data_IF_788091029424
#
_entry.id   IF_788091029424
#
_cell.length_a   1.000
_cell.length_b   1.000
_cell.length_c   1.000
_cell.angle_alpha   90.00
_cell.angle_beta   90.00
_cell.angle_gamma   90.00
#
_symmetry.space_group_name_H-M   'P 1'
#
loop_
_entity.id
_entity.type
_entity.pdbx_description
1 polymer ?
#
# COMPACT_ATOMS: atom_id res chain seq x y z
N UNK A 1 33.39 69.00 20.51
CA UNK A 1 31.93 68.42 20.94
C UNK A 1 31.26 68.17 19.75
N UNK A 2 30.75 67.08 19.66
CA UNK A 2 29.38 65.88 18.44
C UNK A 2 30.62 65.94 16.92
N UNK A 3 30.35 64.96 16.59
CA UNK A 3 29.52 63.71 17.18
C UNK A 3 30.07 62.72 15.84
N UNK A 4 30.33 61.49 17.20
CA UNK A 4 30.76 60.24 17.04
C UNK A 4 29.26 59.42 15.91
N UNK A 5 29.17 59.26 14.96
CA UNK A 5 28.69 58.66 13.79
C UNK A 5 28.70 57.28 13.69
N UNK A 6 28.84 56.51 14.74
CA UNK A 6 28.75 55.06 14.81
C UNK A 6 27.24 54.01 14.26
N UNK A 7 27.40 54.18 13.01
CA UNK A 7 26.48 53.23 12.15
C UNK A 7 26.47 51.96 12.84
N UNK A 8 25.77 51.70 13.71
CA UNK A 8 25.11 50.65 14.53
C UNK A 8 24.81 48.95 13.06
N UNK A 9 26.00 48.79 12.37
CA UNK A 9 25.32 47.33 11.95
C UNK A 9 24.43 46.17 12.32
N UNK A 10 23.66 47.10 12.42
CA UNK A 10 22.36 46.04 13.46
C UNK A 10 22.38 44.87 12.03
N UNK A 11 22.53 43.63 12.98
CA UNK A 11 22.49 42.07 12.26
C UNK A 11 20.63 42.35 11.30
N UNK A 12 20.70 42.05 10.23
CA UNK A 12 19.86 42.16 9.48
C UNK A 12 19.59 40.03 9.74
N UNK A 13 18.79 39.68 10.96
CA UNK A 13 18.10 38.60 11.03
C UNK A 13 16.90 38.44 9.95
N UNK A 14 17.25 38.09 8.96
CA UNK A 14 16.92 37.12 7.75
C UNK A 14 16.30 36.19 8.19
N UNK A 15 15.01 36.32 8.48
CA UNK A 15 14.02 35.36 8.66
C UNK A 15 14.08 34.64 7.32
N UNK A 16 14.44 33.59 7.27
CA UNK A 16 14.14 32.72 6.30
C UNK A 16 12.96 31.85 6.97
N UNK A 17 11.91 31.96 5.96
CA UNK A 17 10.94 31.53 5.96
C UNK A 17 10.60 29.91 5.75
N UNK A 18 9.75 29.58 6.73
CA UNK A 18 9.67 27.84 6.99
C UNK A 18 8.57 27.71 5.19
N UNK A 19 9.29 26.75 4.65
CA UNK A 19 8.21 25.89 3.53
C UNK A 19 7.07 25.16 4.19
N UNK A 20 6.33 25.43 4.03
CA UNK A 20 5.01 24.64 4.26
C UNK A 20 4.65 23.28 2.96
N UNK A 21 5.03 22.16 3.44
CA UNK A 21 4.74 20.80 2.56
C UNK A 21 3.35 19.87 3.08
N UNK A 22 2.49 20.08 2.38
CA UNK A 22 1.70 18.72 2.33
C UNK A 22 2.04 17.48 2.00
N UNK A 23 1.12 16.89 2.87
CA UNK A 23 1.62 14.92 2.81
C UNK A 23 -0.19 14.71 3.40
N UNK A 24 -0.36 13.94 2.19
CA UNK A 24 -1.89 12.61 2.04
C UNK A 24 -1.21 11.68 2.19
N UNK A 25 -1.27 10.82 3.83
CA UNK A 25 -1.11 9.84 4.73
C UNK A 25 -2.49 8.74 4.05
N UNK A 26 -2.73 7.94 3.36
CA UNK A 26 -3.70 7.25 2.39
C UNK A 26 -3.36 5.78 2.92
N UNK A 27 -4.41 5.82 4.32
CA UNK A 27 -4.08 4.04 4.88
C UNK A 27 -5.63 3.57 4.19
N UNK A 28 -4.90 2.57 3.73
CA UNK A 28 -5.22 1.47 2.36
C UNK A 28 -6.24 0.22 4.17
N UNK A 29 -7.16 -0.93 3.16
CA UNK A 29 -7.29 -2.12 4.11
C UNK A 29 -6.53 -2.89 4.70
N UNK A 30 -6.17 -2.91 5.85
CA UNK A 30 -5.12 -3.40 6.73
C UNK A 30 -4.20 -2.47 7.29
N UNK A 31 -4.57 -0.89 7.16
CA UNK A 31 -3.58 -0.03 7.33
C UNK A 31 -4.17 0.83 8.52
N UNK A 32 -5.64 1.83 8.87
CA UNK A 32 -6.40 2.36 9.29
C UNK A 32 -6.22 2.25 10.85
N UNK A 33 -5.72 3.56 11.52
CA UNK A 33 -5.30 3.84 12.83
C UNK A 33 -6.39 2.68 13.94
N UNK A 34 -8.33 2.53 13.05
CA UNK A 34 -8.96 1.77 14.00
C UNK A 34 -8.55 0.40 14.05
N UNK A 35 -8.09 -0.20 12.49
CA UNK A 35 -7.70 -1.53 12.42
C UNK A 35 -6.31 -1.84 13.57
N UNK A 36 -5.69 -1.03 13.62
CA UNK A 36 -4.34 -1.39 14.38
C UNK A 36 -5.23 -1.55 15.87
N UNK A 37 -5.67 -0.41 16.60
CA UNK A 37 -6.54 -0.69 17.73
C UNK A 37 -7.30 -1.90 18.13
N UNK A 38 -8.04 -2.25 17.18
CA UNK A 38 -8.59 -3.45 17.13
C UNK A 38 -7.63 -4.85 17.23
N UNK A 39 -7.13 -4.45 16.44
CA UNK A 39 -5.30 -6.05 16.54
C UNK A 39 -4.67 -6.15 17.71
N UNK A 40 -4.44 -5.08 17.98
CA UNK A 40 -4.29 -5.22 19.77
C UNK A 40 -5.04 -5.17 20.72
N UNK A 41 -5.83 -5.25 20.54
CA UNK A 41 -7.39 -5.68 21.51
C UNK A 41 -7.41 -7.00 21.61
N UNK A 42 -7.54 -7.44 20.30
CA UNK A 42 -7.66 -9.00 19.93
C UNK A 42 -6.55 -9.69 20.15
N UNK A 43 -4.85 -9.04 19.81
CA UNK A 43 -3.79 -9.72 20.46
C UNK A 43 -3.86 -9.84 22.57
N UNK A 44 -4.31 -8.63 23.02
CA UNK A 44 -4.29 -8.64 24.28
C UNK A 44 -4.95 -10.10 24.67
N UNK A 45 -6.63 -9.30 24.12
CA UNK A 45 -7.71 -10.49 24.72
C UNK A 45 -7.35 -12.22 24.14
N UNK A 46 -6.27 -12.59 23.07
CA UNK A 46 -5.87 -13.89 23.43
C UNK A 46 -4.54 -14.45 23.77
N UNK A 47 -3.59 -13.74 24.26
CA UNK A 47 -2.74 -13.55 25.02
C UNK A 47 -3.31 -14.20 26.59
N UNK A 48 -4.37 -13.38 27.06
CA UNK A 48 -4.73 -13.64 28.12
C UNK A 48 -6.15 -14.74 28.03
N UNK A 49 -6.43 -15.04 27.26
CA UNK A 49 -7.27 -16.48 26.98
C UNK A 49 -6.62 -17.45 27.35
N UNK A 50 -5.23 -17.48 26.41
CA UNK A 50 -4.01 -18.16 26.61
C UNK A 50 -3.43 -18.50 27.78
N UNK A 51 -3.15 -17.60 28.20
CA UNK A 51 -2.61 -18.02 29.92
C UNK A 51 -3.78 -18.28 30.80
N UNK A 52 -4.80 -18.38 30.38
CA UNK A 52 -5.94 -19.18 31.80
C UNK A 52 -6.29 -20.20 31.18
N UNK A 53 -6.35 -20.41 29.89
CA UNK A 53 -6.64 -22.09 28.91
C UNK A 53 -6.36 -22.25 27.81
N UNK A 54 -5.55 -23.23 27.66
CA UNK A 54 -3.72 -23.17 26.33
C UNK A 54 -5.00 -23.67 25.41
N UNK A 55 -5.66 -24.63 25.57
CA UNK A 55 -6.52 -24.93 24.23
C UNK A 55 -7.39 -23.90 23.52
N UNK A 56 -7.52 -22.37 24.26
CA UNK A 56 -8.51 -21.32 24.05
C UNK A 56 -8.32 -21.21 22.36
N UNK A 57 -7.24 -21.50 21.70
CA UNK A 57 -6.88 -21.11 20.23
C UNK A 57 -7.88 -21.30 19.41
N UNK A 58 -7.80 -22.73 19.67
CA UNK A 58 -8.96 -23.94 18.86
C UNK A 58 -9.78 -22.66 18.63
N UNK A 59 -10.76 -21.83 19.65
CA UNK A 59 -11.66 -21.28 19.14
C UNK A 59 -11.27 -19.79 18.42
N UNK A 60 -10.05 -19.45 18.39
CA UNK A 60 -10.21 -18.63 17.27
C UNK A 60 -9.65 -18.61 16.00
N UNK A 61 -10.19 -18.58 14.95
CA UNK A 61 -9.79 -18.81 14.00
C UNK A 61 -8.05 -18.21 13.09
N UNK A 62 -7.73 -17.14 13.89
CA UNK A 62 -6.10 -16.32 13.47
C UNK A 62 -5.30 -17.19 14.58
N UNK A 63 -5.86 -17.71 15.61
CA UNK A 63 -4.80 -18.09 16.25
C UNK A 63 -4.87 -19.62 15.76
N UNK A 64 -5.91 -20.54 15.18
CA UNK A 64 -5.62 -21.53 14.44
C UNK A 64 -4.74 -21.78 12.91
N UNK A 65 -5.36 -20.01 12.31
CA UNK A 65 -3.88 -20.12 11.70
C UNK A 65 -2.47 -20.40 12.21
N UNK A 66 -1.95 -19.43 12.80
CA UNK A 66 -0.51 -19.44 13.55
C UNK A 66 -0.08 -20.86 13.83
N UNK A 67 -1.13 -21.68 14.41
CA UNK A 67 -1.25 -22.94 14.92
C UNK A 67 -0.81 -24.08 13.47
N UNK A 68 -1.48 -23.97 12.19
CA UNK A 68 -1.37 -24.44 11.60
C UNK A 68 0.02 -23.89 10.55
N UNK A 69 0.67 -22.86 10.98
CA UNK A 69 1.94 -22.67 10.31
C UNK A 69 3.10 -23.03 11.19
N UNK A 70 2.73 -23.68 12.37
CA UNK A 70 3.80 -24.11 13.25
C UNK A 70 3.99 -25.51 13.14
N UNK A 71 2.89 -25.77 13.24
CA UNK A 71 2.49 -27.47 13.12
C UNK A 71 3.13 -27.92 11.59
N UNK A 72 3.46 -27.21 10.56
CA UNK A 72 3.94 -27.66 9.33
C UNK A 72 5.66 -27.57 10.01
N UNK A 73 5.76 -27.29 11.11
CA UNK A 73 7.59 -27.44 11.28
C UNK A 73 7.61 -28.16 12.40
N UNK A 74 6.60 -28.60 12.66
CA UNK A 74 6.87 -29.58 14.40
C UNK A 74 5.72 -30.53 14.90
N UNK A 75 6.45 -31.91 14.33
CA UNK A 75 5.26 -32.99 14.43
C UNK A 75 5.19 -33.48 15.70
N UNK A 76 3.48 -32.95 16.83
CA UNK A 76 3.75 -33.86 17.82
C UNK A 76 3.62 -32.92 19.10
N UNK A 77 3.23 -31.33 18.79
CA UNK A 77 2.73 -30.81 20.38
C UNK A 77 1.80 -31.07 20.68
N UNK A 78 1.37 -31.14 21.89
CA UNK A 78 0.02 -30.96 22.77
C UNK A 78 -0.32 -29.64 22.56
N UNK A 79 -1.47 -29.63 23.19
CA UNK A 79 -2.10 -28.52 22.79
C UNK A 79 -1.66 -27.37 24.16
N UNK A 80 -0.92 -27.62 25.05
CA UNK A 80 -0.09 -26.88 26.10
C UNK A 80 0.67 -26.10 25.35
N UNK A 81 1.19 -26.87 24.12
CA UNK A 81 2.97 -26.25 23.88
C UNK A 81 2.50 -25.65 22.55
N UNK A 82 1.57 -26.14 22.38
CA UNK A 82 0.75 -25.57 20.83
C UNK A 82 0.54 -23.58 21.58
N UNK A 83 -0.22 -23.70 22.80
CA UNK A 83 -0.98 -22.80 22.88
C UNK A 83 0.14 -21.58 23.70
N UNK A 84 1.20 -22.38 24.17
CA UNK A 84 2.50 -21.63 24.33
C UNK A 84 3.11 -21.17 23.27
N UNK A 85 3.29 -21.39 21.88
CA UNK A 85 4.32 -21.17 21.32
C UNK A 85 3.59 -20.25 20.35
N UNK A 86 1.90 -20.36 20.30
CA UNK A 86 1.00 -19.16 19.67
C UNK A 86 1.05 -18.31 20.67
N UNK A 87 1.30 -17.97 22.17
CA UNK A 87 1.51 -17.05 23.04
C UNK A 87 2.59 -15.96 22.95
N UNK A 88 4.08 -16.93 23.14
CA UNK A 88 5.16 -16.47 22.02
C UNK A 88 5.43 -15.93 21.27
N UNK A 89 4.89 -16.37 20.35
CA UNK A 89 4.57 -15.61 18.88
C UNK A 89 3.89 -14.31 18.88
N UNK A 90 2.69 -14.28 19.58
CA UNK A 90 2.18 -13.09 19.61
C UNK A 90 2.55 -12.27 20.72
N UNK A 91 3.18 -12.45 21.43
CA UNK A 91 4.12 -11.54 22.50
C UNK A 91 5.40 -11.16 21.55
N UNK A 92 5.96 -12.00 21.27
CA UNK A 92 7.04 -11.48 19.90
C UNK A 92 6.62 -10.56 18.80
N UNK A 93 4.95 -10.87 18.25
CA UNK A 93 4.89 -9.76 17.26
C UNK A 93 4.70 -8.13 18.06
N UNK A 94 5.02 -7.99 19.52
CA UNK A 94 5.41 -6.68 20.64
C UNK A 94 3.74 -6.12 20.55
N UNK A 95 3.57 -4.74 20.70
CA UNK A 95 2.58 -3.71 20.54
C UNK A 95 1.41 -3.50 19.33
N UNK A 96 0.63 -3.77 18.89
CA UNK A 96 0.42 -3.23 17.47
C UNK A 96 0.13 -2.12 17.64
N UNK A 97 1.05 -1.17 17.54
CA UNK A 97 1.09 0.39 17.17
C UNK A 97 0.41 1.29 16.23
N UNK A 98 -0.36 1.69 16.05
CA UNK A 98 -0.78 2.43 14.97
C UNK A 98 0.36 3.24 13.86
N UNK A 99 0.20 4.10 12.65
CA UNK A 99 1.35 5.02 12.10
C UNK A 99 1.49 6.33 12.82
N UNK A 100 0.14 6.66 13.22
CA UNK A 100 -0.36 8.21 13.92
C UNK A 100 0.70 7.94 15.65
N UNK A 101 0.27 6.76 16.36
CA UNK A 101 1.26 6.58 17.40
C UNK A 101 2.63 6.36 17.59
N UNK A 102 3.45 5.75 16.44
CA UNK A 102 4.60 5.48 16.14
C UNK A 102 5.03 6.72 15.82
N UNK A 103 4.27 7.76 15.49
CA UNK A 103 4.82 9.04 14.61
C UNK A 103 4.79 10.66 15.59
N UNK A 104 3.81 10.02 16.71
CA UNK A 104 3.60 10.80 18.18
C UNK A 104 4.95 10.49 18.75
N UNK A 105 5.28 9.26 18.92
CA UNK A 105 6.15 8.70 20.00
C UNK A 105 7.56 9.49 19.49
N UNK A 106 7.91 9.12 18.39
CA UNK A 106 8.79 9.65 17.72
C UNK A 106 9.51 10.65 17.65
N UNK A 107 8.39 11.55 16.77
CA UNK A 107 9.15 12.76 16.92
C UNK A 107 8.28 13.74 17.96
N UNK A 108 7.89 13.20 19.00
CA UNK A 108 7.61 14.08 20.14
C UNK A 108 6.88 15.76 20.02
N UNK A 109 7.36 16.39 20.77
CA UNK A 109 6.98 17.79 20.85
C UNK A 109 7.09 18.30 20.09
N UNK A 110 6.73 18.21 18.53
CA UNK A 110 6.99 18.95 17.31
C UNK A 110 6.33 18.35 16.80
N UNK A 111 5.72 17.15 17.02
CA UNK A 111 4.18 16.87 16.17
C UNK A 111 2.93 17.24 16.97
N UNK A 112 2.07 17.97 16.57
CA UNK A 112 0.91 18.31 17.12
C UNK A 112 0.04 17.65 16.15
N UNK A 113 -1.32 16.39 16.57
CA UNK A 113 -1.97 15.66 16.19
C UNK A 113 -3.27 16.33 16.38
N UNK A 114 -4.12 16.68 15.80
CA UNK A 114 -5.78 17.43 15.58
C UNK A 114 -6.24 16.34 16.64
N UNK A 115 -7.50 16.38 17.45
CA UNK A 115 -8.19 15.68 18.12
C UNK A 115 -9.06 14.72 17.68
N UNK A 116 -9.40 14.91 16.24
CA UNK A 116 -9.86 13.73 15.45
C UNK A 116 -8.56 13.00 14.69
N UNK A 117 -7.80 13.20 14.82
CA UNK A 117 -6.36 12.29 14.63
C UNK A 117 -6.68 11.85 13.58
N UNK A 118 -6.99 13.02 12.64
CA UNK A 118 -7.41 13.17 10.96
C UNK A 118 -6.29 13.95 10.04
N UNK A 119 -6.03 15.06 11.21
CA UNK A 119 -4.84 15.90 10.62
C UNK A 119 -3.80 15.71 12.05
N UNK A 120 -2.40 16.09 11.45
CA UNK A 120 -1.66 16.65 12.07
C UNK A 120 -0.57 17.57 11.71
N UNK A 121 0.12 18.06 12.15
CA UNK A 121 1.39 19.55 11.75
C UNK A 121 2.77 18.88 12.33
N UNK A 122 3.98 19.05 11.88
CA UNK A 122 5.24 18.85 12.25
C UNK A 122 5.88 20.05 11.68
N UNK A 123 6.84 20.07 13.06
CA UNK A 123 7.77 21.66 12.57
C UNK A 123 9.22 20.69 12.35
N UNK A 124 9.70 20.90 11.18
CA UNK A 124 11.30 21.07 11.31
C UNK A 124 12.06 21.93 11.50
N UNK A 125 12.98 22.43 12.54
CA UNK A 125 13.65 24.18 12.29
C UNK A 125 14.58 23.30 11.67
N UNK A 126 15.15 22.30 12.03
CA UNK A 126 16.59 21.72 10.67
C UNK A 126 16.51 21.98 9.11
N UNK A 127 15.15 21.43 9.21
CA UNK A 127 14.80 21.39 7.54
C UNK A 127 14.28 22.65 7.21
N UNK A 128 13.75 23.55 7.59
CA UNK A 128 12.76 25.20 7.85
C UNK A 128 11.75 24.85 7.34
N UNK A 129 11.11 22.93 7.45
CA UNK A 129 10.00 23.24 6.90
C UNK A 129 8.82 23.20 8.01
N UNK A 130 7.33 23.20 7.42
CA UNK A 130 6.29 23.02 8.46
C UNK A 130 5.55 21.42 7.35
N UNK A 131 5.14 20.44 7.91
CA UNK A 131 4.73 19.50 7.30
C UNK A 131 3.11 19.70 7.95
N UNK A 132 2.03 19.41 7.12
CA UNK A 132 0.43 19.36 7.39
C UNK A 132 0.35 17.94 6.87
N UNK A 133 0.31 17.03 7.52
CA UNK A 133 -0.38 15.94 7.43
C UNK A 133 -2.03 15.64 7.51
N UNK A 134 -2.58 15.05 6.13
CA UNK A 134 -4.08 14.27 6.09
C UNK A 134 -4.08 13.00 5.67
N UNK A 135 -4.66 12.60 7.56
CA UNK A 135 -5.02 10.99 7.25
C UNK A 135 -6.26 10.83 6.71
N UNK A 136 -6.32 9.93 5.87
CA UNK A 136 -7.39 9.72 4.75
C UNK A 136 -7.48 8.22 4.62
N UNK A 137 -8.71 7.53 4.59
CA UNK A 137 -8.97 5.97 4.32
C UNK A 137 -10.00 5.52 3.36
N UNK A 138 -10.30 6.48 2.44
CA UNK A 138 -11.12 6.76 1.38
C UNK A 138 -10.88 6.21 0.38
N UNK A 139 -11.20 5.86 -0.90
CA UNK A 139 -10.58 5.78 -2.15
C UNK A 139 -10.84 6.81 -2.96
N UNK A 140 -11.90 7.54 -3.02
CA UNK A 140 -11.80 8.85 -3.25
C UNK A 140 -11.19 10.28 -2.74
N UNK A 141 -10.73 10.41 -1.70
CA UNK A 141 -9.72 11.15 -0.78
C UNK A 141 -8.13 11.04 -1.73
N UNK A 142 -8.11 9.42 -1.95
CA UNK A 142 -6.85 8.84 -2.73
C UNK A 142 -6.68 9.73 -3.97
N UNK A 143 -7.79 9.17 -4.39
CA UNK A 143 -7.79 10.03 -6.08
C UNK A 143 -8.03 11.79 -6.06
N UNK A 144 -8.37 11.97 -5.26
CA UNK A 144 -8.25 13.91 -5.06
C UNK A 144 -6.41 14.24 -4.74
N UNK A 145 -6.29 13.51 -3.49
CA UNK A 145 -5.00 13.64 -3.50
C UNK A 145 -3.97 13.67 -4.66
N UNK A 146 -3.92 12.36 -5.41
CA UNK A 146 -3.48 11.96 -6.75
C UNK A 146 -3.21 13.35 -7.57
N UNK A 147 -4.53 14.07 -7.49
CA UNK A 147 -4.93 15.17 -8.61
C UNK A 147 -4.13 16.12 -8.20
N UNK A 148 -4.07 16.33 -6.62
CA UNK A 148 -3.57 17.84 -5.69
C UNK A 148 -2.31 17.88 -6.32
N UNK A 149 -1.78 19.31 -6.74
CA UNK A 149 -0.83 19.62 -7.33
C UNK A 149 0.12 19.66 -6.19
N UNK A 150 1.59 19.69 -6.29
CA UNK A 150 2.83 19.91 -5.12
C UNK A 150 3.00 19.10 -3.87
N UNK A 151 2.09 18.17 -3.63
CA UNK A 151 1.92 17.39 -2.27
C UNK A 151 2.61 16.43 -2.24
N UNK A 152 2.90 15.26 -1.45
CA UNK A 152 3.41 14.16 -1.04
C UNK A 152 2.07 13.25 -0.91
N UNK A 153 2.05 12.32 -1.63
CA UNK A 153 1.04 11.22 -1.16
C UNK A 153 1.34 9.74 -0.98
N UNK A 154 0.90 9.23 0.24
CA UNK A 154 1.41 8.46 0.72
C UNK A 154 0.37 7.23 0.39
N UNK A 155 0.82 6.11 0.40
CA UNK A 155 -0.35 5.10 0.87
C UNK A 155 0.54 3.68 1.35
N UNK A 156 0.04 3.43 1.95
CA UNK A 156 0.07 2.18 2.74
C UNK A 156 -1.45 1.38 3.47
N UNK A 157 -0.91 0.13 2.93
CA UNK A 157 -2.21 -1.11 2.85
C UNK A 157 -1.90 -2.13 2.08
N UNK A 158 -3.03 -2.87 1.58
CA UNK A 158 -2.89 -4.00 1.42
C UNK A 158 -2.84 -3.83 -0.45
N UNK A 159 -2.50 -4.60 -1.01
CA UNK A 159 -2.89 -4.27 -2.62
C UNK A 159 -2.84 -5.38 -3.43
N UNK A 160 -4.31 -5.54 -4.28
CA UNK A 160 -3.96 -7.02 -4.81
C UNK A 160 -3.23 -6.80 -5.86
N UNK A 161 -2.46 -7.79 -6.31
CA UNK A 161 -1.12 -8.10 -7.01
C UNK A 161 -1.59 -7.57 -8.76
N UNK A 162 -0.94 -6.84 -8.88
CA UNK A 162 -1.66 -5.90 -10.63
C UNK A 162 -3.00 -5.28 -10.82
N UNK A 163 -3.21 -5.14 -9.55
CA UNK A 163 -5.11 -4.65 -9.85
C UNK A 163 -4.75 -2.90 -9.24
N UNK A 164 -4.41 -3.15 -8.23
CA UNK A 164 -4.73 -1.59 -7.40
C UNK A 164 -4.31 -1.98 -5.66
N UNK A 165 -4.56 -0.43 -5.18
CA UNK A 165 -4.84 -0.67 -3.67
C UNK A 165 -6.45 -0.67 -3.23
N UNK A 166 -6.11 -1.57 -2.31
CA UNK A 166 -7.45 -1.70 -1.54
C UNK A 166 -8.07 -0.47 -0.43
N UNK A 167 -9.38 -0.30 -0.40
CA UNK A 167 -9.86 0.87 0.62
C UNK A 167 -10.32 -0.15 1.09
N UNK A 168 -11.27 0.11 2.59
CA UNK A 168 -12.15 -0.30 2.92
C UNK A 168 -12.37 0.22 4.03
N UNK A 169 -13.62 0.50 4.36
CA UNK A 169 -13.98 1.42 5.64
C UNK A 169 -14.75 0.19 6.24
N UNK A 170 -13.76 0.25 7.31
CA UNK A 170 -14.02 -1.51 8.42
C UNK A 170 -15.06 -1.43 9.12
N UNK A 171 -15.99 -2.55 9.43
CA UNK A 171 -17.15 -3.09 9.92
C UNK A 171 -17.28 -4.70 10.19
N UNK A 172 -15.54 -5.32 9.43
CA UNK A 172 -16.64 -6.89 9.91
C UNK A 172 -15.09 -7.98 9.52
N UNK A 173 -15.89 -8.75 9.33
CA UNK A 173 -14.63 -10.45 9.30
C UNK A 173 -13.98 -10.58 8.29
N UNK A 174 -12.84 -11.26 7.81
CA UNK A 174 -12.06 -11.26 6.91
C UNK A 174 -12.49 -12.25 5.85
N UNK A 175 -13.69 -13.21 6.01
CA UNK A 175 -14.24 -13.79 4.57
C UNK A 175 -14.90 -12.75 3.85
N UNK A 176 -15.83 -12.19 3.96
CA UNK A 176 -16.57 -11.47 3.50
C UNK A 176 -16.33 -10.20 2.65
N UNK A 177 -14.37 -10.25 2.13
CA UNK A 177 -13.62 -9.14 2.02
C UNK A 177 -13.29 -9.13 0.30
N UNK A 178 -13.10 -10.42 -0.30
CA UNK A 178 -13.19 -11.10 -0.99
C UNK A 178 -13.58 -10.01 -2.47
N UNK A 179 -14.96 -10.15 -2.47
CA UNK A 179 -15.45 -9.12 -3.03
C UNK A 179 -15.63 -7.74 -3.01
N UNK A 180 -15.93 -7.61 -1.71
CA UNK A 180 -15.78 -5.76 -1.36
C UNK A 180 -14.27 -5.29 -1.56
N UNK A 181 -13.19 -6.05 -1.61
CA UNK A 181 -11.92 -5.21 -1.86
C UNK A 181 -11.88 -4.89 -3.30
N UNK A 182 -12.13 -6.06 -3.92
CA UNK A 182 -12.52 -6.27 -5.81
C UNK A 182 -13.34 -5.08 -6.08
N UNK A 183 -14.62 -5.26 -5.78
CA UNK A 183 -15.56 -4.57 -6.69
C UNK A 183 -16.11 -3.43 -6.00
N UNK A 184 -15.66 -3.28 -4.74
CA UNK A 184 -16.39 -2.04 -3.65
C UNK A 184 -18.29 -2.45 -3.79
N UNK A 185 -18.41 -1.56 -2.38
CA UNK A 185 -19.95 -0.90 -2.57
C UNK A 185 -20.47 0.14 -3.04
N UNK A 186 -18.91 1.25 -2.49
CA UNK A 186 -19.35 2.83 -3.30
C UNK A 186 -18.13 3.00 -3.70
N UNK A 187 -18.44 4.33 -4.12
CA UNK A 187 -17.02 4.99 -4.47
C UNK A 187 -15.51 5.49 -3.41
N UNK A 188 -16.02 4.99 -2.11
CA UNK A 188 -14.65 5.10 -1.24
C UNK A 188 -13.54 3.95 -1.13
N UNK A 189 -14.84 2.67 -1.28
CA UNK A 189 -14.43 1.35 -1.24
C UNK A 189 -13.69 0.36 -2.23
N UNK A 190 -13.44 -0.83 -1.91
CA UNK A 190 -12.62 -1.43 -3.32
C UNK A 190 -11.44 -0.83 -3.97
N UNK A 191 -10.81 -1.52 -4.87
CA UNK A 191 -10.17 -1.46 -5.57
C UNK A 191 -9.92 0.47 -6.01
N UNK A 192 -8.61 1.12 -5.91
CA UNK A 192 -8.10 1.96 -6.84
C UNK A 192 -7.56 1.20 -7.70
N UNK A 193 -8.09 1.08 -9.01
CA UNK A 193 -7.49 0.24 -10.03
C UNK A 193 -6.04 0.63 -10.53
N UNK A 194 -5.06 -0.25 -11.40
CA UNK A 194 -4.20 0.07 -12.20
C UNK A 194 -5.08 1.04 -13.77
N UNK A 195 -5.81 0.81 -14.05
CA UNK A 195 -6.26 1.02 -15.10
C UNK A 195 -6.08 0.41 -16.44
N UNK A 196 -5.49 -0.79 -16.40
CA UNK A 196 -5.52 -1.90 -17.58
C UNK A 196 -6.05 -2.64 -17.59
N UNK A 197 -7.06 -2.25 -19.08
CA UNK A 197 -8.31 -3.30 -19.18
C UNK A 197 -8.29 -4.90 -19.24
N UNK A 198 -6.48 -5.08 -19.31
CA UNK A 198 -6.70 -6.40 -18.99
C UNK A 198 -5.49 -6.81 -17.91
N UNK A 199 -5.47 -7.63 -16.79
CA UNK A 199 -4.40 -8.11 -15.88
C UNK A 199 -4.37 -9.56 -15.49
N UNK A 200 -2.82 -9.74 -15.96
CA UNK A 200 -2.52 -11.30 -15.64
C UNK A 200 -2.84 -11.51 -14.10
N UNK A 201 -3.48 -12.51 -13.60
CA UNK A 201 -3.56 -12.95 -12.06
C UNK A 201 -2.99 -14.16 -11.88
N UNK A 202 -2.42 -14.57 -11.15
CA UNK A 202 -1.93 -15.78 -10.37
C UNK A 202 -2.78 -16.61 -9.77
N UNK A 203 -3.32 -18.14 -10.18
CA UNK A 203 -4.76 -18.56 -9.87
C UNK A 203 -4.51 -18.91 -7.95
N UNK A 204 -3.43 -18.59 -7.53
CA UNK A 204 -2.89 -18.58 -6.15
C UNK A 204 -3.54 -17.58 -5.23
N UNK A 205 -3.51 -16.18 -5.97
CA UNK A 205 -3.87 -15.14 -5.48
C UNK A 205 -5.63 -15.40 -5.43
N UNK A 206 -6.29 -15.90 -6.12
CA UNK A 206 -7.62 -16.54 -6.16
C UNK A 206 -7.86 -17.32 -5.44
N UNK A 207 -7.24 -17.89 -5.25
CA UNK A 207 -7.18 -19.35 -4.06
C UNK A 207 -6.87 -18.79 -2.69
N UNK A 208 -6.25 -17.77 -2.28
CA UNK A 208 -5.57 -16.90 -1.40
C UNK A 208 -7.03 -15.90 -0.91
N UNK A 209 -7.80 -15.69 -1.38
CA UNK A 209 -8.17 -14.43 -1.59
C UNK A 209 -10.10 -14.43 -1.73
N UNK A 210 -10.61 -15.68 -2.60
CA UNK A 210 -11.46 -16.13 -2.70
C UNK A 210 -12.78 -15.07 -3.04
N UNK A 211 -11.93 -14.27 -3.93
CA UNK A 211 -13.33 -13.10 -4.87
C UNK A 211 -13.64 -13.48 -6.04
N UNK A 212 -14.67 -13.50 -6.28
CA UNK A 212 -15.01 -13.46 -7.85
C UNK A 212 -14.60 -12.68 -8.87
N UNK A 213 -14.15 -13.31 -9.82
CA UNK A 213 -13.46 -12.75 -11.12
C UNK A 213 -14.32 -12.39 -12.35
N UNK A 214 -13.77 -12.13 -13.04
CA UNK A 214 -13.59 -12.08 -14.69
C UNK A 214 -13.27 -12.55 -15.67
N UNK A 215 -12.95 -13.94 -15.97
CA UNK A 215 -11.83 -14.13 -16.74
C UNK A 215 -12.06 -14.80 -18.15
N UNK A 216 -11.51 -14.34 -19.25
CA UNK A 216 -11.14 -14.26 -20.99
C UNK A 216 -11.55 -15.82 -21.10
N UNK A 217 -12.55 -16.21 -21.36
CA UNK A 217 -13.15 -17.54 -21.80
C UNK A 217 -11.84 -17.93 -23.37
N UNK A 218 -11.80 -19.14 -23.57
CA UNK A 218 -11.02 -19.46 -24.29
C UNK A 218 -11.98 -19.55 -25.48
N UNK A 219 -13.08 -19.88 -25.50
CA UNK A 219 -14.13 -19.19 -26.80
C UNK A 219 -14.25 -18.09 -27.18
N UNK A 220 -13.94 -17.15 -26.59
CA UNK A 220 -13.81 -15.68 -26.98
C UNK A 220 -12.68 -15.54 -27.60
N UNK A 221 -12.78 -14.21 -28.27
CA UNK A 221 -11.82 -13.84 -29.11
C UNK A 221 -10.69 -13.58 -28.52
N UNK A 222 -9.29 -14.69 -28.62
CA UNK A 222 -7.89 -13.94 -27.79
C UNK A 222 -7.93 -12.59 -27.93
N UNK A 223 -7.55 -11.85 -27.19
CA UNK A 223 -7.43 -9.99 -26.72
C UNK A 223 -6.46 -10.01 -27.76
N UNK A 224 -6.44 -8.82 -28.59
CA UNK A 224 -6.27 -9.05 -29.50
C UNK A 224 -4.84 -8.21 -29.60
N UNK A 225 -3.56 -8.43 -30.36
CA UNK A 225 -2.34 -7.93 -30.03
C UNK A 225 -2.46 -6.24 -30.83
N UNK A 226 -3.22 -6.39 -31.52
CA UNK A 226 -3.63 -5.38 -32.31
C UNK A 226 -3.98 -4.16 -31.77
N UNK A 227 -5.47 -4.69 -30.49
CA UNK A 227 -5.70 -3.70 -29.30
C UNK A 227 -4.93 -3.44 -28.42
N UNK A 228 -3.77 -4.56 -28.29
CA UNK A 228 -2.93 -4.33 -27.31
C UNK A 228 -1.73 -3.18 -27.98
N UNK A 229 -1.29 -3.05 -29.13
CA UNK A 229 -0.79 -2.33 -29.90
C UNK A 229 -0.86 -0.90 -30.08
N UNK A 230 -2.41 -0.50 -30.58
CA UNK A 230 -3.07 0.74 -30.81
C UNK A 230 -3.29 1.49 -29.24
N UNK A 231 -3.28 0.84 -28.14
CA UNK A 231 -3.44 1.11 -27.11
C UNK A 231 -2.35 0.53 -26.60
N UNK A 232 -1.01 1.49 -26.73
CA UNK A 232 -0.06 1.57 -25.42
C UNK A 232 0.02 0.97 -24.04
N UNK A 233 -1.29 1.26 -23.97
CA UNK A 233 -1.86 1.64 -22.22
C UNK A 233 -2.84 0.35 -21.91
N UNK A 234 -3.33 -0.75 -23.32
CA UNK A 234 -4.30 -1.62 -23.00
C UNK A 234 -3.63 -3.07 -21.93
N UNK A 235 -2.65 -3.17 -21.73
CA UNK A 235 -1.96 -4.55 -21.21
C UNK A 235 -1.08 -4.14 -19.86
N UNK A 236 -1.51 -4.69 -18.79
CA UNK A 236 -0.05 -4.82 -17.54
C UNK A 236 1.06 -5.71 -18.14
N UNK A 237 2.33 -4.94 -17.85
CA UNK A 237 3.54 -5.35 -18.76
C UNK A 237 3.79 -6.61 -18.50
N UNK A 238 2.96 -7.57 -17.40
CA UNK A 238 3.01 -8.70 -17.47
C UNK A 238 2.37 -9.47 -18.02
N UNK A 239 1.20 -8.89 -18.89
CA UNK A 239 0.34 -9.65 -19.38
C UNK A 239 1.00 -9.59 -20.86
N UNK A 240 2.14 -9.14 -21.51
CA UNK A 240 2.51 -8.82 -22.75
C UNK A 240 3.03 -10.26 -23.67
N UNK A 241 2.75 -11.58 -22.92
CA UNK A 241 3.72 -12.76 -23.46
C UNK A 241 2.32 -13.51 -24.45
N UNK A 242 3.09 -14.48 -24.72
CA UNK A 242 2.36 -15.72 -25.74
C UNK A 242 0.96 -15.90 -24.83
N UNK A 243 0.10 -15.82 -24.66
CA UNK A 243 -1.27 -16.64 -24.20
C UNK A 243 -1.33 -17.84 -24.31
N UNK A 244 -1.77 -18.77 -23.72
CA UNK A 244 -2.19 -20.02 -23.83
C UNK A 244 -3.85 -20.99 -22.94
N UNK A 245 -4.03 -21.57 -23.59
CA UNK A 245 -5.22 -21.89 -22.90
C UNK A 245 -4.72 -22.94 -21.38
N UNK A 246 -5.91 -22.38 -20.50
CA UNK A 246 -5.66 -22.74 -18.98
C UNK A 246 -6.37 -23.36 -18.60
N UNK A 247 -6.79 -24.76 -18.13
CA UNK A 247 -7.64 -25.01 -17.14
C UNK A 247 -7.72 -24.43 -16.26
N UNK A 248 -9.15 -23.96 -15.65
CA UNK A 248 -9.37 -23.51 -14.48
C UNK A 248 -9.27 -24.49 -13.48
N UNK A 249 -8.79 -24.77 -12.18
CA UNK A 249 -8.59 -25.48 -10.68
C UNK A 249 -10.01 -25.61 -10.54
N UNK A 250 -11.13 -26.81 -9.89
CA UNK A 250 -12.28 -27.11 -9.35
C UNK A 250 -12.61 -26.26 -8.65
N UNK A 251 -11.77 -25.96 -7.51
CA UNK A 251 -11.88 -25.41 -6.35
C UNK A 251 -12.40 -23.76 -6.76
N UNK A 252 -11.61 -22.82 -7.86
CA UNK A 252 -11.57 -21.93 -8.61
C UNK A 252 -13.05 -21.52 -9.25
N UNK A 253 -13.60 -22.86 -10.00
CA UNK A 253 -14.75 -22.55 -10.62
C UNK A 253 -15.92 -21.16 -9.97
N UNK A 254 -16.42 -21.94 -8.53
CA UNK A 254 -17.55 -21.10 -8.12
C UNK A 254 -17.00 -20.01 -8.07
N UNK A 255 -15.59 -19.44 -8.18
CA UNK A 255 -15.18 -17.48 -8.27
C UNK A 255 -15.72 -17.24 -9.39
N UNK A 256 -15.55 -17.74 -10.49
CA UNK A 256 -16.21 -16.79 -11.86
C UNK A 256 -17.80 -16.31 -11.65
N UNK A 257 -17.75 -15.16 -11.69
CA UNK A 257 -18.88 -14.54 -12.45
C UNK A 257 -19.37 -15.07 -13.45
N UNK A 258 -20.63 -15.59 -13.57
CA UNK A 258 -21.39 -16.26 -14.34
C UNK A 258 -21.44 -15.72 -15.71
N UNK A 259 -21.47 -14.61 -15.80
CA UNK A 259 -21.76 -14.15 -17.42
C UNK A 259 -20.36 -14.41 -17.79
N UNK A 260 -19.03 -14.72 -17.58
CA UNK A 260 -17.89 -15.29 -17.60
C UNK A 260 -17.32 -16.44 -17.75
N UNK A 261 -18.08 -17.45 -17.53
CA UNK A 261 -18.03 -18.68 -17.51
C UNK A 261 -18.06 -19.38 -18.88
N UNK A 262 -16.45 -20.35 -18.80
CA UNK A 262 -16.62 -21.01 -20.23
C UNK A 262 -17.04 -22.61 -19.63
N UNK A 263 -17.36 -23.02 -21.03
CA UNK A 263 -18.12 -24.36 -20.60
C UNK A 263 -16.93 -25.31 -20.84
N UNK A 264 -15.85 -24.78 -21.10
CA UNK A 264 -14.59 -26.19 -20.84
C UNK A 264 -14.17 -25.99 -20.21
N UNK A 265 -14.91 -24.87 -18.92
CA UNK A 265 -13.50 -24.06 -18.09
C UNK A 265 -12.23 -23.72 -18.28
N UNK A 266 -12.11 -23.22 -19.75
CA UNK A 266 -10.88 -23.24 -20.15
C UNK A 266 -10.59 -21.35 -20.31
N UNK A 267 -9.44 -20.68 -20.07
CA UNK A 267 -9.49 -19.57 -19.84
C UNK A 267 -8.17 -19.04 -20.40
N UNK A 268 -7.88 -17.82 -21.28
CA UNK A 268 -6.47 -17.02 -21.84
C UNK A 268 -6.14 -17.02 -20.36
N UNK A 269 -4.41 -17.34 -20.46
CA UNK A 269 -3.75 -17.05 -19.59
C UNK A 269 -2.01 -16.94 -19.99
N UNK A 270 -1.21 -17.74 -18.69
CA UNK A 270 0.33 -17.53 -19.11
C UNK A 270 0.66 -18.26 -17.96
N UNK A 271 1.55 -19.06 -18.52
CA UNK A 271 2.41 -19.83 -17.35
C UNK A 271 3.91 -18.95 -17.58
N UNK A 272 4.20 -18.42 -15.99
CA UNK A 272 5.86 -17.68 -16.16
C UNK A 272 7.05 -18.61 -14.95
N UNK A 273 7.99 -19.32 -15.31
CA UNK A 273 8.55 -19.87 -14.49
C UNK A 273 7.59 -20.85 -13.06
N UNK A 274 6.81 -21.89 -14.06
CA UNK A 274 5.76 -22.17 -13.15
C UNK A 274 5.08 -22.26 -12.25
N UNK A 275 4.57 -20.45 -12.46
CA UNK A 275 3.23 -19.81 -12.13
C UNK A 275 2.24 -19.50 -13.18
N UNK A 276 1.35 -20.40 -12.72
CA UNK A 276 0.15 -20.22 -13.82
C UNK A 276 -0.95 -18.72 -13.54
N UNK A 277 -1.03 -18.00 -14.52
CA UNK A 277 -2.01 -16.96 -14.35
C UNK A 277 -2.89 -16.60 -15.61
N UNK A 278 -4.17 -16.62 -15.04
CA UNK A 278 -5.20 -16.04 -16.01
C UNK A 278 -5.52 -14.75 -16.58
N UNK A 279 -5.56 -14.65 -17.65
CA UNK A 279 -6.14 -13.24 -18.27
C UNK A 279 -7.73 -12.92 -17.54
N UNK A 280 -7.58 -11.43 -16.48
CA UNK A 280 -9.03 -11.33 -16.17
C UNK A 280 -9.14 -10.09 -16.72
N UNK A 281 -10.35 -9.52 -16.87
CA UNK A 281 -10.91 -8.14 -17.23
C UNK A 281 -10.31 -7.77 -15.81
N UNK A 282 -9.59 -5.99 -16.06
CA UNK A 282 -8.94 -5.36 -15.63
C UNK A 282 -10.02 -3.66 -15.40
N UNK A 283 -10.52 -3.48 -16.38
CA UNK A 283 -11.09 -2.65 -16.75
C UNK A 283 -12.72 -2.08 -16.23
N UNK A 284 -13.13 -1.33 -16.11
CA UNK A 284 -14.83 -0.59 -15.91
C UNK A 284 -15.90 -1.05 -16.31
N UNK A 285 -15.93 -1.72 -17.22
CA UNK A 285 -16.94 -1.88 -17.87
C UNK A 285 -18.22 -2.63 -17.66
N UNK A 286 -18.77 -2.35 -17.06
CA UNK A 286 -20.05 -2.85 -15.98
C UNK A 286 -19.72 -3.19 -14.08
N UNK A 287 -19.00 -2.30 -13.56
CA UNK A 287 -18.96 -1.73 -11.78
C UNK A 287 -19.60 -0.87 -11.94
N UNK A 288 -20.29 -0.57 -10.57
CA UNK A 288 -20.73 -0.28 -9.92
C UNK A 288 -20.43 1.03 -9.29
N UNK A 289 -19.03 0.88 -8.98
CA UNK A 289 -18.07 2.19 -8.50
C UNK A 289 -17.49 2.80 -9.49
N UNK A 290 -18.12 4.14 -9.77
CA UNK A 290 -17.53 4.97 -10.91
C UNK A 290 -16.02 5.32 -10.78
N UNK A 291 -15.54 5.98 -11.83
CA UNK A 291 -13.76 5.19 -11.93
C UNK A 291 -12.87 6.04 -11.28
N UNK A 292 -11.95 5.19 -10.56
CA UNK A 292 -11.13 5.64 -9.59
C UNK A 292 -9.81 4.60 -9.81
N UNK A 293 -9.34 5.10 -10.92
CA UNK A 293 -8.10 4.02 -11.02
C UNK A 293 -7.08 5.18 -11.58
N UNK A 294 -5.85 4.61 -11.51
CA UNK A 294 -4.60 5.31 -11.85
C UNK A 294 -4.48 5.37 -13.27
N UNK A 295 -5.08 4.79 -13.98
CA UNK A 295 -4.80 5.11 -15.32
C UNK A 295 -5.52 6.23 -15.93
N UNK A 296 -6.91 6.95 -15.81
CA UNK A 296 -7.52 7.87 -15.97
C UNK A 296 -7.41 9.13 -15.18
N UNK A 297 -6.66 8.94 -13.68
CA UNK A 297 -5.92 9.99 -12.76
C UNK A 297 -4.62 10.80 -13.16
N UNK A 298 -5.51 12.11 -13.54
CA UNK A 298 -4.46 13.27 -13.71
C UNK A 298 -3.35 13.34 -12.63
N UNK A 299 -2.44 12.30 -12.46
CA UNK A 299 -1.47 12.93 -11.56
C UNK A 299 -0.60 14.26 -11.28
N UNK A 300 -1.03 14.61 -10.50
CA UNK A 300 0.10 16.44 -10.32
C UNK A 300 0.79 16.09 -8.88
N UNK A 301 0.55 15.63 -8.28
CA UNK A 301 1.34 15.45 -6.67
C UNK A 301 2.87 15.24 -7.32
N UNK A 302 3.54 16.03 -5.73
CA UNK A 302 4.88 15.96 -6.11
C UNK A 302 5.36 15.17 -6.07
N UNK A 303 4.81 14.19 -5.10
CA UNK A 303 5.55 12.77 -4.39
C UNK A 303 4.83 11.58 -4.55
N UNK A 304 4.63 10.78 -4.82
CA UNK A 304 3.97 9.31 -4.98
C UNK A 304 4.44 8.06 -3.86
N UNK A 305 4.00 7.87 -2.74
CA UNK A 305 4.79 7.29 -2.32
C UNK A 305 3.93 5.80 -2.32
N UNK A 306 4.11 4.54 -3.18
CA UNK A 306 3.11 3.38 -2.76
C UNK A 306 3.60 2.13 -1.78
N UNK A 307 3.31 1.83 -0.82
CA UNK A 307 3.81 1.04 0.28
C UNK A 307 2.87 -0.09 0.69
N UNK A 308 2.57 -0.83 -0.83
CA UNK A 308 1.87 -2.12 -0.67
C UNK A 308 2.26 -3.24 -1.22
N UNK A 309 1.22 -4.22 -1.10
CA UNK A 309 2.04 -5.85 -1.38
C UNK A 309 2.96 -5.62 -3.06
N UNK A 310 4.18 -5.67 -2.97
CA UNK A 310 4.96 -5.98 -4.21
C UNK A 310 4.45 -4.62 -5.45
N UNK A 311 4.24 -3.21 -4.67
CA UNK A 311 4.10 -2.29 -5.39
C UNK A 311 5.42 -1.99 -6.71
N UNK A 312 6.28 -2.22 -6.61
CA UNK A 312 7.13 -1.81 -7.45
C UNK A 312 6.97 -2.81 -9.13
N UNK A 313 6.40 -4.00 -9.13
CA UNK A 313 6.24 -4.72 -9.61
C UNK A 313 4.73 -4.57 -10.71
N UNK A 314 3.98 -3.28 -10.16
CA UNK A 314 2.62 -3.83 -10.38
C UNK A 314 2.36 -1.59 -10.82
N UNK A 315 2.91 -0.96 -9.96
CA UNK A 315 2.98 0.90 -10.12
C UNK A 315 3.95 1.27 -11.09
N UNK A 316 4.91 0.37 -11.19
CA UNK A 316 5.93 1.43 -11.23
C UNK A 316 6.22 1.56 -12.92
N UNK A 317 5.51 0.85 -13.35
CA UNK A 317 5.51 1.06 -14.98
C UNK A 317 4.70 2.13 -15.50
N UNK A 318 3.68 1.80 -15.21
CA UNK A 318 2.08 2.93 -14.94
C UNK A 318 2.95 4.07 -14.80
N UNK A 319 3.47 4.92 -13.19
CA UNK A 319 3.84 5.47 -12.89
C UNK A 319 4.81 5.89 -13.55
N UNK A 320 6.13 5.48 -13.86
CA UNK A 320 7.50 6.19 -14.08
C UNK A 320 7.42 6.07 -15.58
N UNK A 321 6.98 5.48 -16.33
CA UNK A 321 7.19 5.82 -17.51
C UNK A 321 6.33 6.40 -18.34
N UNK A 322 6.72 7.79 -19.79
CA UNK A 322 7.00 8.97 -20.23
C UNK A 322 5.46 8.29 -20.71
N UNK A 323 4.98 7.39 -21.46
CA UNK A 323 3.24 7.49 -22.14
C UNK A 323 2.88 6.89 -21.24
N UNK A 324 2.94 7.28 -19.80
CA UNK A 324 1.92 7.01 -19.03
C UNK A 324 2.10 7.81 -18.29
N UNK A 325 2.33 8.36 -16.68
CA UNK A 325 2.46 9.27 -16.09
C UNK A 325 3.55 9.71 -15.93
N UNK A 326 4.90 9.48 -16.54
CA UNK A 326 6.31 10.55 -16.81
C UNK A 326 6.80 10.79 -15.42
N UNK A 327 6.33 9.88 -14.13
CA UNK A 327 7.08 10.50 -13.17
C UNK A 327 8.57 9.58 -13.03
N UNK A 328 9.82 10.04 -14.34
CA UNK A 328 10.43 9.37 -14.18
C UNK A 328 11.92 9.75 -12.60
N UNK A 329 12.72 8.55 -12.73
CA UNK A 329 14.12 9.05 -11.93
C UNK A 329 14.50 10.43 -12.66
N UNK A 330 14.83 11.68 -12.04
CA UNK A 330 15.45 12.37 -13.13
C UNK A 330 16.51 12.83 -13.18
N UNK A 331 17.35 12.83 -14.66
CA UNK A 331 18.75 13.20 -14.32
C UNK A 331 18.88 14.57 -15.67
N UNK A 332 18.77 15.95 -14.83
CA UNK A 332 18.95 16.46 -13.69
C UNK A 332 17.18 16.05 -12.78
N UNK A 333 17.39 16.25 -11.42
CA UNK A 333 15.97 15.88 -10.25
C UNK A 333 15.21 16.84 -10.99
N UNK A 334 14.16 16.34 -10.99
CA UNK A 334 12.64 16.76 -11.24
C UNK A 334 11.29 16.52 -10.54
N UNK A 335 10.91 16.95 -9.97
CA UNK A 335 9.57 17.46 -8.85
C UNK A 335 8.71 16.06 -8.62
N UNK A 336 8.86 15.06 -9.75
CA UNK A 336 7.94 13.70 -9.50
C UNK A 336 8.51 12.99 -9.09
N UNK A 337 8.71 12.50 -8.18
CA UNK A 337 9.15 11.39 -7.33
C UNK A 337 8.36 10.52 -6.76
N UNK A 338 8.85 9.63 -7.00
CA UNK A 338 8.25 8.03 -6.81
C UNK A 338 8.82 6.73 -6.10
N UNK A 339 8.23 6.45 -5.20
CA UNK A 339 8.56 5.45 -4.20
C UNK A 339 7.71 3.85 -4.07
N UNK A 340 8.58 2.75 -3.89
CA UNK A 340 7.65 1.47 -4.46
C UNK A 340 8.63 0.60 -3.59
N UNK A 341 7.41 -0.48 -2.88
CA UNK A 341 7.96 -1.81 -1.88
C UNK A 341 8.57 -2.71 -3.00
N UNK A 342 9.25 -3.37 -2.93
CA UNK A 342 9.94 -4.99 -3.57
C UNK A 342 8.90 -6.22 -2.73
N UNK A 343 8.42 -6.09 -1.80
CA UNK A 343 7.95 -7.49 -1.52
C UNK A 343 6.44 -6.84 -0.96
N UNK A 344 5.94 -7.87 -0.31
CA UNK A 344 4.63 -7.66 0.67
C UNK A 344 5.13 -6.84 1.54
N UNK A 345 4.26 -6.04 2.09
CA UNK A 345 4.84 -4.89 3.20
C UNK A 345 3.92 -4.44 4.12
N UNK A 346 4.13 -4.32 5.44
CA UNK A 346 3.50 -4.52 6.49
C UNK A 346 3.38 -2.47 7.30
N UNK A 347 2.65 -2.52 8.44
CA UNK A 347 2.86 -1.33 8.63
C UNK A 347 3.98 -0.69 8.83
N UNK A 348 5.16 -1.43 8.21
CA UNK A 348 6.65 -0.83 8.33
C UNK A 348 7.32 0.07 7.54
N UNK A 349 6.42 0.62 6.48
CA UNK A 349 6.25 1.55 5.40
C UNK A 349 6.58 3.04 6.16
N UNK A 350 5.83 2.94 7.64
CA UNK A 350 5.64 3.92 7.62
C UNK A 350 7.28 4.79 8.12
N UNK A 351 8.63 3.99 8.22
CA UNK A 351 9.98 4.36 8.75
C UNK A 351 9.87 5.44 7.65
N UNK A 352 9.71 5.40 6.24
CA UNK A 352 10.00 6.45 5.42
C UNK A 352 9.72 7.92 5.54
N UNK A 353 8.27 7.71 6.02
CA UNK A 353 7.46 9.28 6.42
C UNK A 353 8.39 9.72 7.47
N UNK A 354 8.84 8.65 8.85
CA UNK A 354 9.53 9.58 9.74
C UNK A 354 10.67 9.96 9.52
N UNK A 355 11.65 9.25 8.86
CA UNK A 355 12.98 9.54 8.35
C UNK A 355 12.79 10.86 7.25
N UNK A 356 11.56 10.85 6.49
CA UNK A 356 10.96 12.22 5.98
C UNK A 356 11.55 13.22 6.63
N UNK A 357 10.64 12.98 7.12
CA UNK A 357 10.67 14.22 8.54
C UNK A 357 11.47 14.37 9.93
N UNK A 358 12.02 13.55 9.66
CA UNK A 358 13.90 13.52 10.34
C UNK A 358 14.72 13.99 9.96
N UNK A 359 14.60 14.35 8.66
CA UNK A 359 16.08 14.91 7.91
C UNK A 359 16.57 16.48 8.82
N UNK A 360 17.53 16.38 8.80
CA UNK A 360 18.08 16.99 9.47
C UNK A 360 19.09 18.31 8.57
N UNK A 361 19.02 18.34 7.23
CA UNK A 361 19.44 19.97 6.46
C UNK A 361 18.71 21.12 6.59
N UNK A 362 18.68 21.61 5.67
CA UNK A 362 17.65 22.75 5.27
C UNK A 362 17.67 22.35 4.15
N UNK A 363 16.19 22.56 3.70
CA UNK A 363 15.98 22.14 2.16
C UNK A 363 14.73 22.92 2.03
N UNK A 364 14.30 23.61 2.76
CA UNK A 364 13.02 23.91 2.15
C UNK A 364 12.97 25.53 1.18
N UNK A 365 13.91 25.63 0.34
CA UNK A 365 14.33 26.60 -0.84
C UNK A 365 14.71 25.36 -2.00
N UNK A 366 15.05 24.26 -1.64
CA UNK A 366 15.66 23.70 -2.50
C UNK A 366 14.72 22.38 -2.98
N UNK A 367 15.25 21.78 -4.13
CA UNK A 367 14.61 20.07 -4.75
C UNK A 367 14.45 19.39 -3.22
N UNK A 368 13.42 18.40 -3.49
CA UNK A 368 13.27 18.01 -2.40
C UNK A 368 13.50 16.34 -2.27
N UNK A 369 14.90 16.57 -3.50
CA UNK A 369 15.11 14.72 -3.67
C UNK A 369 16.08 14.36 -2.27
N UNK A 370 17.00 15.13 -1.95
CA UNK A 370 17.64 14.93 -0.94
C UNK A 370 17.15 14.18 0.84
N UNK A 371 16.74 14.61 0.93
CA UNK A 371 15.15 14.53 2.00
C UNK A 371 14.78 12.90 1.61
N UNK A 372 14.12 12.98 0.39
CA UNK A 372 13.25 12.03 0.00
C UNK A 372 14.24 10.58 -0.19
N UNK A 373 15.57 10.54 -0.49
CA UNK A 373 16.71 10.09 -0.69
C UNK A 373 17.10 9.63 0.29
N UNK A 374 17.46 10.02 1.77
CA UNK A 374 17.76 10.27 3.03
C UNK A 374 16.29 9.39 3.49
N UNK A 375 15.54 9.42 3.39
CA UNK A 375 13.92 8.76 3.95
C UNK A 375 14.37 7.66 3.61
N UNK A 376 14.37 7.51 2.51
CA UNK A 376 14.65 5.63 1.78
C UNK A 376 16.12 5.05 1.88
N UNK A 377 16.96 6.18 2.32
CA UNK A 377 18.29 4.96 2.70
C UNK A 377 17.92 4.59 4.22
N UNK A 378 17.64 5.45 4.98
CA UNK A 378 17.48 5.12 6.45
C UNK A 378 16.50 4.64 6.37
N UNK A 379 14.85 4.37 6.11
CA UNK A 379 14.20 3.69 5.96
C UNK A 379 14.42 2.21 5.99
N UNK A 380 15.18 2.00 4.43
CA UNK A 380 15.84 0.53 4.49
C UNK A 380 16.51 0.10 5.21
N UNK A 381 17.49 0.50 5.69
CA UNK A 381 18.63 0.89 6.66
C UNK A 381 17.75 -0.25 7.72
N UNK A 382 17.09 0.45 8.43
CA UNK A 382 15.84 -0.13 9.80
C UNK A 382 15.46 -1.08 9.10
N UNK A 383 14.87 -1.40 8.26
CA UNK A 383 13.84 -2.53 7.80
C UNK A 383 14.94 -4.02 7.31
N UNK A 384 15.96 -3.45 7.35
CA UNK A 384 17.18 -4.36 7.21
C UNK A 384 17.77 -4.97 8.75
N UNK A 385 17.52 -3.79 9.75
CA UNK A 385 18.06 -4.45 10.82
C UNK A 385 16.94 -5.54 11.47
N UNK A 386 16.09 -5.06 11.22
CA UNK A 386 14.56 -5.73 11.73
C UNK A 386 14.43 -7.23 10.76
N UNK A 387 15.24 -7.39 9.86
CA UNK A 387 15.41 -8.26 8.69
C UNK A 387 14.12 -8.62 7.89
N UNK A 388 13.07 -7.41 7.59
CA UNK A 388 12.12 -7.59 6.53
C UNK A 388 12.80 -7.60 5.22
N UNK A 389 11.45 -8.72 4.45
CA UNK A 389 11.72 -8.96 2.68
C UNK A 389 11.35 -7.96 2.55
N UNK A 390 11.26 -6.96 2.70
CA UNK A 390 10.86 -5.77 1.26
C UNK A 390 12.03 -4.51 1.57
N UNK A 391 12.41 -3.74 0.41
CA UNK A 391 12.89 -2.69 0.46
C UNK A 391 12.16 -1.39 -0.18
N UNK A 392 12.08 -0.38 0.41
CA UNK A 392 11.77 0.78 -0.49
C UNK A 392 12.60 0.98 -1.47
N UNK A 393 12.26 1.52 -2.99
CA UNK A 393 13.34 1.28 -4.29
C UNK A 393 12.84 2.51 -5.02
#
# INVERSE_FOLDING_TARGET
>A
MCDDTRTSSGARTTFVPYETRRIVYAEGAQGHDSDYRERESWRTSQISALETNPESFRNDQRCMMVYNQLSLSTRGMTDAEAGAEIRSTLMGWGTVSSHIDFLQENLRTNFQLADDRRSARYANPQQQVTYEIEFVDRKSQFKTALETEGIIVIYVGHSRYGRGACFDQYSGSYTAHGDLWEDGTTVDNGLFRLGYPYIPVELSDMEHHHYHFEPIAVETPKPSRSEWRRHPKSMHPEGRRRLTSILLPENLRQYVKPRFASPSHRYWGLIRRGVTSIILIGGWNGTVAAPADLGSVEMRCRTICHFGCSSRKHFWDIVRRPEYKGYQRPRPPTERLAYFTTAPTNSKGIYWLYFLLSYNRANGPTHWWDSHEFAKRMANRRLRRERLPFRIY
#
